data_IF_442135392066
#
_entry.id   IF_442135392066
#
_cell.length_a   1.000
_cell.length_b   1.000
_cell.length_c   1.000
_cell.angle_alpha   90.00
_cell.angle_beta   90.00
_cell.angle_gamma   90.00
#
_symmetry.space_group_name_H-M   'P 1'
#
loop_
_entity.id
_entity.type
_entity.pdbx_description
1 polymer ?
#
# COMPACT_ATOMS: atom_id res chain seq x y z
N UNK A 1 -10.34 12.87 2.13
CA UNK A 1 -9.80 12.03 3.42
C UNK A 1 -9.22 10.65 2.58
N UNK A 2 -7.81 9.93 2.55
CA UNK A 2 -7.72 8.87 1.52
C UNK A 2 -8.57 7.83 2.02
N UNK A 3 -9.74 7.48 2.28
CA UNK A 3 -10.63 6.38 2.30
C UNK A 3 -10.70 5.46 3.69
N UNK A 4 -10.11 6.46 4.44
CA UNK A 4 -9.88 5.56 5.83
C UNK A 4 -11.22 5.47 6.24
N UNK A 5 -12.57 5.79 5.98
CA UNK A 5 -13.78 4.99 6.26
C UNK A 5 -14.73 4.75 5.35
N UNK A 6 -13.68 3.79 4.26
CA UNK A 6 -14.76 2.77 3.09
C UNK A 6 -13.75 2.09 3.83
N UNK A 7 -14.52 0.27 3.99
CA UNK A 7 -13.74 -0.91 3.98
C UNK A 7 -13.82 -1.41 2.59
N UNK A 8 -12.77 -2.21 2.62
CA UNK A 8 -12.34 -3.23 0.89
C UNK A 8 -12.77 -4.50 1.85
N UNK A 9 -13.56 -5.26 0.51
CA UNK A 9 -14.01 -6.49 0.43
C UNK A 9 -13.14 -7.15 -1.04
N UNK A 10 -12.72 -7.95 -0.23
CA UNK A 10 -11.60 -9.17 -1.25
C UNK A 10 -12.82 -9.97 -1.85
N UNK A 11 -12.56 -10.55 -3.35
CA UNK A 11 -13.25 -11.15 -4.02
C UNK A 11 -12.23 -13.34 -3.14
N UNK A 12 -13.70 -14.07 -2.84
CA UNK A 12 -12.96 -15.24 -2.99
C UNK A 12 -11.77 -15.78 -4.17
N UNK A 13 -10.73 -16.12 -4.28
CA UNK A 13 -9.80 -16.86 -5.32
C UNK A 13 -9.88 -18.58 -5.24
N UNK A 14 -9.04 -19.62 -5.99
CA UNK A 14 -8.78 -20.82 -5.26
C UNK A 14 -7.86 -20.72 -4.03
N UNK A 15 -7.17 -20.19 -3.67
CA UNK A 15 -6.41 -20.08 -2.36
C UNK A 15 -6.50 -19.28 -1.79
N UNK A 16 -7.80 -18.46 -1.77
CA UNK A 16 -7.96 -17.85 -0.77
C UNK A 16 -9.49 -17.09 -0.47
N UNK A 17 -10.16 -17.46 0.46
CA UNK A 17 -11.10 -17.00 1.24
C UNK A 17 -11.72 -15.67 1.08
N UNK A 18 -13.09 -15.28 0.57
CA UNK A 18 -13.61 -13.75 0.73
C UNK A 18 -12.79 -12.77 1.79
N UNK A 19 -12.30 -12.06 1.67
CA UNK A 19 -11.87 -11.10 2.99
C UNK A 19 -12.20 -9.79 3.17
N UNK A 20 -12.61 -9.33 4.44
CA UNK A 20 -13.40 -8.33 4.55
C UNK A 20 -12.01 -7.03 5.74
N UNK A 21 -11.76 -6.10 4.94
CA UNK A 21 -11.01 -5.00 5.43
C UNK A 21 -11.62 -3.65 6.19
N UNK A 22 -11.50 -3.18 7.29
CA UNK A 22 -11.99 -2.70 8.56
C UNK A 22 -11.87 -1.25 7.39
N UNK A 23 -10.72 -0.72 6.73
CA UNK A 23 -10.28 0.21 5.98
C UNK A 23 -9.37 -0.14 4.58
N UNK A 24 -10.09 0.62 3.93
CA UNK A 24 -9.17 0.86 2.49
C UNK A 24 -8.08 1.23 2.64
N UNK A 25 -7.90 2.52 3.26
CA UNK A 25 -6.18 2.95 3.39
C UNK A 25 -5.52 2.24 4.20
N UNK A 26 -6.02 1.28 5.43
CA UNK A 26 -5.16 0.99 6.33
C UNK A 26 -4.77 0.01 5.82
N UNK A 27 -5.43 -1.26 4.54
CA UNK A 27 -4.93 -2.17 3.59
C UNK A 27 -3.94 -1.78 3.00
N UNK A 28 -3.74 -0.52 2.59
CA UNK A 28 -2.64 -0.10 1.45
C UNK A 28 -1.43 0.14 2.69
N UNK A 29 -1.69 0.87 3.64
CA UNK A 29 -0.29 1.23 4.72
C UNK A 29 -0.10 -0.10 5.53
N UNK A 30 -0.76 -0.88 5.78
CA UNK A 30 -0.72 -1.73 6.90
C UNK A 30 -0.73 -3.21 6.06
N UNK A 31 -1.98 -4.23 5.28
CA UNK A 31 -1.77 -5.44 5.00
C UNK A 31 -1.54 -5.41 4.06
N UNK A 32 -1.20 -4.85 2.95
CA UNK A 32 -0.63 -5.13 1.93
C UNK A 32 0.95 -5.23 1.92
N UNK A 33 1.25 -4.41 2.63
CA UNK A 33 2.99 -4.15 3.55
C UNK A 33 3.35 -5.71 4.22
N UNK A 34 2.39 -6.07 5.24
CA UNK A 34 1.95 -7.43 5.96
C UNK A 34 2.27 -8.10 4.67
N UNK A 35 1.76 -8.42 3.54
CA UNK A 35 1.54 -9.83 3.05
C UNK A 35 2.87 -9.49 2.03
N UNK A 36 3.38 -8.40 1.59
CA UNK A 36 5.28 -7.87 0.75
C UNK A 36 5.93 -8.53 2.02
N UNK A 37 5.91 -8.09 3.12
CA UNK A 37 6.67 -8.93 3.87
C UNK A 37 6.82 -10.56 4.45
N UNK A 38 5.89 -10.91 4.68
CA UNK A 38 5.53 -12.39 5.43
C UNK A 38 4.54 -13.49 4.46
N UNK A 39 4.10 -12.78 3.37
CA UNK A 39 3.65 -13.42 1.99
C UNK A 39 1.52 -13.68 2.70
N UNK A 40 1.76 -13.02 3.82
CA UNK A 40 0.20 -13.06 3.80
C UNK A 40 -0.20 -11.62 4.59
N UNK A 41 -1.51 -10.72 4.46
CA UNK A 41 -2.51 -9.71 5.11
C UNK A 41 -2.74 -10.13 6.57
N UNK A 42 -2.51 -11.70 6.85
CA UNK A 42 -3.60 -11.55 8.24
C UNK A 42 -2.65 -11.15 9.29
N UNK A 43 -2.72 -10.98 10.64
CA UNK A 43 -1.93 -10.78 11.28
C UNK A 43 -1.69 -11.68 12.15
N UNK A 44 -0.20 -11.52 12.77
CA UNK A 44 0.65 -12.84 13.56
C UNK A 44 0.21 -12.68 14.57
N UNK A 45 0.11 -13.83 15.29
CA UNK A 45 0.14 -13.68 17.01
C UNK A 45 1.17 -13.42 17.63
N UNK A 46 0.94 -11.94 18.35
CA UNK A 46 1.43 -11.55 19.29
C UNK A 46 3.18 -11.91 19.60
N UNK A 47 2.69 -13.41 19.91
CA UNK A 47 4.18 -13.93 20.95
C UNK A 47 5.31 -14.31 19.53
N UNK A 48 4.35 -14.50 18.31
CA UNK A 48 4.94 -14.90 17.23
C UNK A 48 5.78 -13.85 16.31
N UNK A 49 5.26 -12.54 16.62
CA UNK A 49 5.68 -11.41 16.03
C UNK A 49 7.02 -11.36 15.66
N UNK A 50 8.18 -11.19 16.47
CA UNK A 50 9.49 -11.09 15.92
C UNK A 50 10.02 -12.02 15.63
N UNK A 51 10.03 -13.20 15.60
CA UNK A 51 10.11 -14.25 15.32
C UNK A 51 10.16 -14.35 13.67
N UNK A 52 8.58 -13.73 13.44
CA UNK A 52 8.13 -13.94 12.22
C UNK A 52 8.47 -12.78 10.94
N UNK A 53 8.44 -11.73 11.78
CA UNK A 53 8.64 -10.53 10.74
C UNK A 53 10.19 -9.94 11.06
N UNK A 54 11.32 -10.19 12.01
CA UNK A 54 12.55 -10.08 11.89
C UNK A 54 13.34 -10.34 10.71
N UNK A 55 13.47 -11.71 10.84
CA UNK A 55 14.08 -12.61 9.30
C UNK A 55 13.49 -12.20 8.05
N UNK A 56 12.10 -12.07 8.30
CA UNK A 56 11.23 -11.53 7.09
C UNK A 56 11.43 -10.16 6.38
N UNK A 57 11.42 -9.24 7.48
CA UNK A 57 12.19 -8.03 6.82
C UNK A 57 13.27 -8.19 6.26
N UNK A 58 14.56 -8.60 6.97
CA UNK A 58 16.05 -8.66 6.54
C UNK A 58 16.07 -8.79 5.20
N UNK A 59 15.30 -9.79 4.60
CA UNK A 59 15.54 -10.21 3.68
C UNK A 59 14.12 -9.44 2.70
N UNK A 60 13.53 -9.19 3.22
CA UNK A 60 12.59 -8.06 1.96
C UNK A 60 13.95 -6.46 1.73
N UNK A 61 14.73 -6.19 2.86
CA UNK A 61 15.78 -4.86 2.60
C UNK A 61 16.92 -5.86 2.14
N UNK A 62 17.01 -6.88 2.21
CA UNK A 62 18.53 -7.52 1.31
C UNK A 62 17.78 -7.31 -0.18
N UNK A 63 16.46 -7.63 -0.51
CA UNK A 63 16.17 -8.23 -1.77
C UNK A 63 16.15 -6.48 -2.16
N UNK A 64 15.93 -5.51 -1.76
CA UNK A 64 15.88 -4.13 -2.41
C UNK A 64 17.39 -3.25 -2.22
N UNK A 65 18.03 -3.84 -1.40
CA UNK A 65 19.33 -3.33 -1.54
C UNK A 65 20.11 -4.25 -3.05
N UNK A 66 19.81 -5.68 -2.81
CA UNK A 66 20.79 -6.03 -3.84
C UNK A 66 20.47 -5.85 -5.60
N UNK A 67 19.48 -4.76 -5.83
CA UNK A 67 19.07 -4.45 -6.49
C UNK A 67 18.70 -3.02 -6.94
N UNK A 68 18.80 -1.94 -7.82
CA UNK A 68 18.54 -0.69 -8.23
C UNK A 68 17.07 -0.86 -8.37
N UNK A 69 16.07 -0.10 -8.32
CA UNK A 69 14.60 0.02 -8.89
C UNK A 69 14.50 0.91 -10.00
N UNK A 70 13.59 0.14 -10.82
CA UNK A 70 13.20 0.70 -12.18
C UNK A 70 12.77 2.05 -11.58
N UNK A 71 12.58 3.21 -12.76
CA UNK A 71 12.28 4.50 -12.76
C UNK A 71 12.42 5.33 -11.36
N UNK A 72 13.46 5.04 -10.22
CA UNK A 72 13.07 5.85 -9.09
C UNK A 72 13.92 7.21 -9.48
N UNK A 73 15.26 7.70 -9.79
CA UNK A 73 15.57 8.45 -9.96
C UNK A 73 14.45 9.62 -10.20
N UNK A 74 15.03 11.08 -9.34
CA UNK A 74 14.16 11.94 -9.74
C UNK A 74 14.69 13.06 -10.33
N UNK A 75 14.65 13.81 -11.53
CA UNK A 75 15.77 14.98 -11.90
C UNK A 75 15.31 15.99 -11.63
N UNK A 76 16.31 17.45 -11.81
CA UNK A 76 15.94 18.48 -11.37
C UNK A 76 16.33 19.12 -9.92
N UNK A 77 16.05 20.09 -9.51
CA UNK A 77 16.01 20.80 -7.49
C UNK A 77 15.50 19.86 -6.84
N UNK A 78 16.30 19.48 -5.96
CA UNK A 78 15.37 18.51 -5.20
C UNK A 78 14.27 19.42 -4.48
N UNK A 79 13.86 20.56 -4.18
CA UNK A 79 12.74 20.67 -3.73
C UNK A 79 11.53 20.78 -4.60
N UNK A 80 11.50 20.25 -5.65
CA UNK A 80 10.79 20.00 -6.85
C UNK A 80 10.05 18.24 -6.43
N UNK A 81 11.02 18.05 -5.77
CA UNK A 81 10.70 16.34 -6.16
C UNK A 81 9.86 15.44 -5.33
N UNK A 82 9.02 16.45 -3.89
CA UNK A 82 8.15 16.45 -3.10
C UNK A 82 6.55 15.95 -4.02
N UNK A 83 6.65 17.05 -5.51
CA UNK A 83 5.64 17.49 -6.33
C UNK A 83 5.62 16.14 -7.12
N UNK A 84 6.61 15.97 -7.33
CA UNK A 84 7.31 15.46 -9.17
C UNK A 84 6.81 13.27 -8.31
N UNK A 85 7.18 12.86 -7.07
CA UNK A 85 6.89 11.65 -6.87
C UNK A 85 4.97 11.66 -6.18
N UNK A 86 4.60 13.09 -5.80
CA UNK A 86 2.93 12.48 -5.44
C UNK A 86 2.26 13.21 -6.82
N UNK A 87 2.75 13.38 -8.19
CA UNK A 87 1.95 13.11 -9.42
C UNK A 87 2.40 11.83 -9.83
N UNK A 88 3.40 11.07 -9.58
CA UNK A 88 3.69 9.22 -10.12
C UNK A 88 2.77 9.16 -9.03
N UNK A 89 2.61 9.02 -8.13
CA UNK A 89 1.43 7.91 -6.97
C UNK A 89 -0.20 8.36 -7.55
N UNK A 90 -0.31 9.33 -8.27
CA UNK A 90 -1.76 9.42 -8.40
C UNK A 90 -2.88 9.01 -9.63
N UNK A 91 -1.91 7.97 -10.37
CA UNK A 91 -2.25 7.25 -11.22
C UNK A 91 -2.46 6.20 -10.95
N UNK A 92 -1.75 5.17 -9.92
CA UNK A 92 -1.64 4.39 -9.03
C UNK A 92 -3.14 4.57 -8.29
N UNK A 93 -2.92 5.58 -7.75
CA UNK A 93 -4.51 5.36 -6.19
C UNK A 93 -5.55 5.35 -7.23
N UNK A 94 -5.28 6.33 -9.03
CA UNK A 94 -6.41 6.06 -10.00
C UNK A 94 -7.12 4.62 -9.54
N UNK A 95 -5.66 4.11 -10.24
CA UNK A 95 -6.22 2.29 -10.35
C UNK A 95 -6.48 1.52 -9.24
N UNK A 96 -5.89 1.45 -8.33
CA UNK A 96 -6.60 1.39 -6.93
C UNK A 96 -8.44 1.35 -7.00
N UNK A 97 -8.41 2.74 -7.22
CA UNK A 97 -10.04 3.14 -7.02
C UNK A 97 -10.83 2.78 -8.29
N UNK A 98 -10.14 2.31 -9.63
CA UNK A 98 -11.33 1.15 -10.32
C UNK A 98 -11.34 -0.09 -10.64
N UNK A 99 -10.24 -0.48 -9.86
CA UNK A 99 -10.12 -2.37 -9.28
C UNK A 99 -10.87 -2.16 -8.53
N UNK A 100 -11.85 -1.50 -8.16
CA UNK A 100 -12.88 -1.85 -7.03
C UNK A 100 -14.41 -0.91 -7.08
N UNK A 101 -15.54 -1.81 -7.00
CA UNK A 101 -16.49 -0.77 -7.06
C UNK A 101 -17.17 -0.44 -5.78
N UNK A 102 -17.37 0.98 -5.95
CA UNK A 102 -17.94 1.08 -4.40
C UNK A 102 -19.78 1.21 -4.46
N UNK A 103 -19.74 0.02 -3.67
CA UNK A 103 -21.24 0.55 -3.36
C UNK A 103 -21.85 0.80 -2.02
N UNK A 104 -23.43 1.05 -2.01
CA UNK A 104 -23.85 1.82 -0.93
C UNK A 104 -23.13 2.77 -0.30
N UNK A 105 -22.66 4.05 -1.03
CA UNK A 105 -21.68 4.65 -0.09
C UNK A 105 -22.68 6.09 0.68
N UNK A 106 -22.12 6.27 1.81
CA UNK A 106 -23.20 7.00 2.07
C UNK A 106 -22.48 7.84 3.03
N UNK A 107 -23.28 9.33 3.13
CA UNK A 107 -22.62 10.79 3.71
C UNK A 107 -22.70 9.82 5.86
N UNK A 108 -21.35 9.83 5.61
CA UNK A 108 -21.50 9.94 7.74
C UNK A 108 -20.82 11.11 8.19
N UNK A 109 -21.47 11.23 9.24
CA UNK A 109 -21.19 12.33 10.40
C UNK A 109 -21.39 12.20 11.69
N UNK A 110 -19.38 12.64 11.82
CA UNK A 110 -19.03 12.07 13.32
C UNK A 110 -17.55 13.25 13.43
N UNK A 111 -18.05 13.81 15.00
CA UNK A 111 -17.21 14.86 15.69
C UNK A 111 -16.79 15.93 14.80
N UNK A 112 -17.69 16.64 14.31
CA UNK A 112 -17.79 17.40 13.01
C UNK A 112 -17.16 17.25 11.95
N UNK A 113 -16.92 16.21 12.05
CA UNK A 113 -15.88 15.46 10.50
C UNK A 113 -17.39 15.00 9.55
N UNK A 114 -17.33 15.20 8.18
CA UNK A 114 -18.26 14.72 7.50
C UNK A 114 -17.13 13.72 6.90
N UNK A 115 -17.68 12.27 6.25
CA UNK A 115 -16.94 11.34 5.64
C UNK A 115 -17.97 10.36 4.36
N UNK A 116 -17.25 9.85 3.88
CA UNK A 116 -18.25 9.21 3.09
C UNK A 116 -17.79 7.42 3.18
N UNK A 117 -18.51 6.28 3.96
CA UNK A 117 -18.34 5.62 4.00
C UNK A 117 -19.62 4.14 3.69
N UNK A 118 -18.52 2.78 3.07
CA UNK A 118 -19.58 1.80 2.37
C UNK A 118 -18.35 1.22 1.84
N UNK A 119 -18.67 0.19 1.49
CA UNK A 119 -17.28 -0.81 1.31
C UNK A 119 -17.15 -1.06 -0.46
N UNK A 120 -15.98 -0.80 -0.61
CA UNK A 120 -15.35 -0.98 -1.68
C UNK A 120 -15.13 -2.65 -2.04
N UNK A 121 -15.67 -2.88 -3.28
CA UNK A 121 -16.00 -4.78 -3.52
C UNK A 121 -15.00 -4.62 -4.68
N UNK A 122 -13.60 -5.41 -4.51
CA UNK A 122 -13.32 -6.07 -6.07
C UNK A 122 -13.73 -6.35 -7.21
N UNK A 123 -13.10 -5.60 -7.96
CA UNK A 123 -13.75 -6.17 -9.56
C UNK A 123 -12.57 -7.63 -10.19
N UNK A 124 -13.27 -8.37 -10.58
CA UNK A 124 -12.51 -9.53 -10.53
C UNK A 124 -12.10 -10.10 -9.47
N UNK A 125 -10.77 -10.74 -9.52
CA UNK A 125 -9.67 -11.11 -8.31
C UNK A 125 -8.00 -10.25 -8.83
N UNK A 126 -7.46 -10.83 -7.55
CA UNK A 126 -5.97 -10.81 -7.70
C UNK A 126 -5.66 -9.32 -7.07
N UNK A 127 -6.80 -8.39 -6.66
CA UNK A 127 -6.13 -6.98 -5.99
C UNK A 127 -4.85 -6.93 -4.65
N UNK A 128 -4.85 -8.59 -3.77
CA UNK A 128 -4.19 -8.47 -3.24
C UNK A 128 -2.81 -8.41 -3.77
N UNK A 129 -2.85 -9.37 -4.82
CA UNK A 129 -0.92 -9.67 -5.41
C UNK A 129 -0.94 -8.77 -6.18
N UNK A 130 -1.83 -8.06 -7.21
CA UNK A 130 -1.56 -6.93 -7.81
C UNK A 130 -1.14 -5.54 -6.54
N UNK A 131 -1.71 -5.23 -5.60
CA UNK A 131 -1.55 -4.19 -4.35
C UNK A 131 -0.32 -4.77 -3.94
N UNK A 132 0.02 -5.39 -3.52
CA UNK A 132 1.61 -5.90 -3.00
C UNK A 132 2.84 -6.01 -4.02
N UNK A 133 2.41 -5.87 -5.26
CA UNK A 133 3.41 -5.91 -6.13
C UNK A 133 3.93 -4.19 -6.48
N UNK A 134 2.63 -3.53 -6.07
CA UNK A 134 2.65 -1.81 -6.08
C UNK A 134 2.92 -1.68 -5.04
N UNK A 135 3.27 -1.98 -3.94
CA UNK A 135 3.71 -1.67 -2.72
C UNK A 135 5.20 -1.96 -2.42
N UNK A 136 5.45 -3.61 -2.71
CA UNK A 136 6.88 -3.81 -3.20
C UNK A 136 7.61 -2.27 -3.70
N UNK A 137 7.57 -2.42 -5.27
CA UNK A 137 7.80 -1.37 -6.34
C UNK A 137 7.97 -0.06 -5.91
N UNK A 138 7.17 0.94 -4.67
CA UNK A 138 6.85 2.33 -4.58
C UNK A 138 7.60 2.00 -2.64
N UNK A 139 7.54 1.19 -2.04
CA UNK A 139 8.75 1.01 -1.27
C UNK A 139 9.99 0.82 -1.17
N UNK A 140 10.20 0.07 -2.63
CA UNK A 140 11.68 -0.03 -3.40
C UNK A 140 12.09 1.25 -3.94
N UNK A 141 11.56 2.02 -4.29
CA UNK A 141 11.70 3.34 -4.97
C UNK A 141 11.70 4.74 -4.06
N UNK A 142 11.18 4.31 -3.03
CA UNK A 142 11.27 5.49 -2.07
C UNK A 142 12.55 5.33 -0.78
N UNK A 143 12.92 4.30 -0.65
CA UNK A 143 14.39 3.70 0.20
C UNK A 143 15.46 4.53 -0.33
N UNK A 144 15.76 4.45 -1.82
CA UNK A 144 16.60 4.46 -3.06
C UNK A 144 16.44 6.26 -2.97
N UNK A 145 15.02 7.30 -3.17
CA UNK A 145 15.04 8.17 -2.84
C UNK A 145 15.42 8.74 -2.08
N UNK A 146 15.01 8.35 -0.80
CA UNK A 146 15.50 9.03 0.34
C UNK A 146 17.33 8.98 0.71
N UNK A 147 18.02 7.65 0.10
CA UNK A 147 19.41 7.94 0.46
C UNK A 147 19.83 8.98 -0.90
N UNK A 148 19.28 8.98 -2.00
CA UNK A 148 19.68 10.27 -2.82
C UNK A 148 19.41 12.02 -2.47
N UNK A 149 18.21 11.80 -1.74
CA UNK A 149 18.11 13.34 -1.27
C UNK A 149 18.66 13.61 -0.02
N UNK A 150 19.36 12.66 0.83
CA UNK A 150 20.52 12.98 2.08
C UNK A 150 21.47 13.38 1.04
N UNK A 151 21.79 12.50 0.16
CA UNK A 151 23.08 12.79 -0.73
C UNK A 151 23.41 14.14 -1.52
N UNK A 152 22.36 14.65 -1.62
CA UNK A 152 21.52 16.19 -2.16
C UNK A 152 21.42 17.02 -0.71
N UNK A 153 21.37 16.98 -0.07
CA UNK A 153 20.89 18.13 0.83
C UNK A 153 21.68 18.08 2.25
N UNK A 154 22.93 17.11 2.76
CA UNK A 154 23.70 17.14 3.46
C UNK A 154 24.72 17.27 2.60
#
# INVERSE_FOLDING_TARGET
>A
EGRNALSLVQNATAERKRHYYHSFHAYWDLDTVRNLTIGTPDEVPKEERESVYAPAKEKVIADFVANEPKNWRTPGDPKTWAEQWANEILPIAREAHTRVRFEHVHREEKDGRVFAKGPAHEIGTGYLDWSTAVVGDELHKAGWRLAELFQKVL
#
